data_IF_949108593220
#
_entry.id   IF_949108593220
#
_cell.length_a   1.000
_cell.length_b   1.000
_cell.length_c   1.000
_cell.angle_alpha   90.00
_cell.angle_beta   90.00
_cell.angle_gamma   90.00
#
_symmetry.space_group_name_H-M   'P 1'
#
loop_
_entity.id
_entity.type
_entity.pdbx_description
1 polymer ?
#
# COMPACT_ATOMS: atom_id res chain seq x y z
N UNK A 1 -13.88 -15.38 -2.03
CA UNK A 1 -12.90 -16.02 -0.94
C UNK A 1 -11.45 -15.63 -1.11
N UNK A 2 -11.16 -15.44 -0.04
CA UNK A 2 -9.74 -15.32 0.52
C UNK A 2 -8.97 -16.84 0.25
N UNK A 3 -8.05 -16.65 -0.54
CA UNK A 3 -7.45 -18.03 -0.53
C UNK A 3 -6.57 -18.53 0.85
N UNK A 4 -6.48 -17.87 1.49
CA UNK A 4 -5.31 -17.48 2.68
C UNK A 4 -6.18 -18.03 3.66
N UNK A 5 -7.69 -17.61 3.94
CA UNK A 5 -8.48 -17.91 4.86
C UNK A 5 -8.59 -16.72 5.90
N UNK A 6 -7.78 -15.54 5.67
CA UNK A 6 -7.88 -13.90 6.13
C UNK A 6 -7.41 -14.18 7.58
N UNK A 7 -7.24 -13.25 8.31
CA UNK A 7 -6.25 -13.27 9.41
C UNK A 7 -7.33 -12.57 10.82
N UNK A 8 -7.47 -13.77 11.79
CA UNK A 8 -8.01 -13.24 12.95
C UNK A 8 -6.72 -13.13 13.86
N UNK A 9 -6.28 -11.99 14.08
CA UNK A 9 -5.37 -11.88 14.44
C UNK A 9 -5.05 -12.49 16.07
N UNK A 10 -5.87 -12.80 16.65
CA UNK A 10 -5.77 -14.02 17.66
C UNK A 10 -4.41 -13.31 18.74
N UNK A 11 -4.56 -11.99 19.40
CA UNK A 11 -4.48 -11.65 20.43
C UNK A 11 -2.82 -11.05 19.82
N UNK A 12 -2.52 -11.62 18.47
CA UNK A 12 -1.23 -10.89 18.16
C UNK A 12 -1.01 -9.74 17.45
N UNK A 13 -0.26 -8.83 17.45
CA UNK A 13 -0.14 -7.47 17.05
C UNK A 13 0.28 -7.54 15.93
N UNK A 14 -0.75 -6.75 14.72
CA UNK A 14 -0.41 -6.46 13.52
C UNK A 14 -0.82 -5.11 13.18
N UNK A 15 0.34 -4.30 12.25
CA UNK A 15 -0.66 -3.15 11.76
C UNK A 15 -1.62 -2.82 11.40
N UNK A 16 -2.42 -2.13 11.40
CA UNK A 16 -3.73 -1.72 11.13
C UNK A 16 -3.83 -1.95 9.12
N UNK A 17 -5.10 -2.21 8.75
CA UNK A 17 -5.06 -2.27 7.74
C UNK A 17 -5.23 -0.70 7.30
N UNK A 18 -4.24 -0.15 5.93
CA UNK A 18 -4.56 1.10 5.57
C UNK A 18 -5.91 1.26 4.91
N UNK A 19 -6.31 0.25 4.23
CA UNK A 19 -7.69 0.83 3.27
C UNK A 19 -8.73 0.63 4.11
N UNK A 20 -8.87 -0.72 4.85
CA UNK A 20 -10.12 -1.41 5.56
C UNK A 20 -9.89 -1.49 7.23
N UNK A 21 -9.29 -0.67 7.84
CA UNK A 21 -9.64 -0.99 9.31
C UNK A 21 -10.13 -1.27 10.14
N UNK A 22 -11.43 -1.52 9.61
CA UNK A 22 -12.54 -1.93 10.21
C UNK A 22 -13.25 -2.67 9.67
N UNK A 23 -14.04 -3.75 9.81
CA UNK A 23 -15.33 -4.21 8.63
C UNK A 23 -16.24 -3.43 9.54
N UNK A 24 -17.23 -3.18 8.03
CA UNK A 24 -18.60 -1.93 8.41
C UNK A 24 -19.77 -3.00 8.76
N UNK A 25 -19.76 -4.14 8.52
CA UNK A 25 -20.70 -5.28 8.51
C UNK A 25 -20.97 -5.59 10.12
N UNK A 26 -19.29 -6.12 10.88
CA UNK A 26 -20.12 -7.08 12.21
C UNK A 26 -18.43 -6.16 12.94
N UNK A 27 -18.01 -5.31 12.66
CA UNK A 27 -17.50 -4.41 13.44
C UNK A 27 -16.08 -4.47 13.77
N UNK A 28 -15.21 -6.08 13.70
CA UNK A 28 -14.38 -6.67 13.84
C UNK A 28 -13.14 -5.62 13.39
N UNK A 29 -12.00 -5.49 13.54
CA UNK A 29 -10.50 -4.69 13.46
C UNK A 29 -10.13 -5.58 12.79
N UNK A 30 -9.27 -5.01 11.64
CA UNK A 30 -8.59 -5.72 10.59
C UNK A 30 -7.14 -5.63 10.19
N UNK A 31 -6.46 -6.05 10.34
CA UNK A 31 -4.82 -5.98 10.66
C UNK A 31 -4.80 -5.65 8.77
N UNK A 32 -3.54 -5.45 8.27
CA UNK A 32 -2.54 -4.94 7.06
C UNK A 32 -2.53 -6.33 6.06
N UNK A 33 -2.95 -7.56 6.56
CA UNK A 33 -2.87 -8.93 6.17
C UNK A 33 -4.32 -9.15 5.49
N UNK A 34 -5.65 -8.75 6.32
CA UNK A 34 -6.69 -8.73 5.43
C UNK A 34 -6.87 -7.46 4.06
N UNK A 35 -6.46 -7.66 2.88
CA UNK A 35 -7.17 -7.13 1.90
C UNK A 35 -8.12 -6.61 1.60
N UNK A 36 -8.33 -5.43 1.39
CA UNK A 36 -9.94 -4.58 0.74
C UNK A 36 -10.98 -5.55 0.14
N UNK A 37 -9.94 -6.40 -1.30
CA UNK A 37 -10.30 -7.23 -2.48
C UNK A 37 -10.63 -8.86 -1.31
N UNK A 38 -10.47 -8.94 -0.75
CA UNK A 38 -10.99 -10.52 0.62
C UNK A 38 -12.22 -9.90 1.45
N UNK A 39 -12.87 -11.20 1.34
CA UNK A 39 -13.83 -11.24 2.68
C UNK A 39 -13.59 -10.69 4.15
N UNK A 40 -14.28 -10.40 4.63
CA UNK A 40 -14.42 -10.19 6.21
C UNK A 40 -14.31 -11.51 6.46
N UNK A 41 -12.94 -12.14 7.56
CA UNK A 41 -12.68 -13.18 8.30
C UNK A 41 -13.54 -13.69 8.83
N UNK A 42 -14.78 -12.88 9.93
CA UNK A 42 -15.58 -13.07 10.70
C UNK A 42 -17.27 -13.06 10.04
N UNK A 43 -17.21 -12.33 9.49
CA UNK A 43 -18.98 -12.74 8.70
C UNK A 43 -19.06 -12.83 7.46
N UNK A 44 -17.83 -13.12 6.43
CA UNK A 44 -18.00 -13.47 4.85
C UNK A 44 -18.56 -12.26 4.57
N UNK A 45 -18.46 -10.96 4.85
CA UNK A 45 -19.15 -9.96 3.99
C UNK A 45 -18.17 -9.58 3.14
N UNK A 46 -18.30 -8.52 2.24
CA UNK A 46 -17.40 -7.59 1.31
C UNK A 46 -16.73 -6.65 2.00
N UNK A 47 -15.38 -6.51 2.20
CA UNK A 47 -14.85 -5.72 2.72
C UNK A 47 -14.81 -4.34 2.01
N UNK A 48 -15.11 -4.69 0.89
CA UNK A 48 -15.38 -3.30 -0.24
C UNK A 48 -17.06 -2.82 -0.34
N UNK A 49 -17.33 -2.09 0.19
CA UNK A 49 -18.88 -1.87 1.04
C UNK A 49 -19.54 -0.73 -0.09
N UNK A 50 -18.84 -0.31 -0.94
CA UNK A 50 -19.72 0.79 -2.10
C UNK A 50 -18.95 0.93 -3.29
N UNK A 51 -19.49 1.13 -4.28
CA UNK A 51 -18.78 1.64 -5.47
C UNK A 51 -18.20 2.95 -5.68
N UNK A 52 -18.35 4.17 -4.20
CA UNK A 52 -17.79 5.30 -3.65
C UNK A 52 -16.28 4.71 -3.34
N UNK A 53 -16.48 3.97 -2.36
CA UNK A 53 -15.13 3.18 -1.58
C UNK A 53 -14.39 2.75 -2.54
N UNK A 54 -14.68 1.95 -3.86
CA UNK A 54 -13.63 1.62 -4.97
C UNK A 54 -12.81 2.75 -5.27
N UNK A 55 -14.00 3.68 -5.95
CA UNK A 55 -13.57 4.68 -6.84
C UNK A 55 -12.21 5.69 -5.35
N UNK A 56 -12.76 6.04 -4.68
CA UNK A 56 -12.02 6.30 -3.84
C UNK A 56 -10.28 5.45 -3.27
N UNK A 57 -10.61 4.58 -3.01
CA UNK A 57 -9.40 3.27 -3.26
C UNK A 57 -8.39 3.70 -4.82
N UNK A 58 -9.11 3.48 -5.69
CA UNK A 58 -8.81 3.15 -7.51
C UNK A 58 -8.16 4.72 -7.13
N UNK A 59 -8.45 5.91 -6.66
CA UNK A 59 -7.70 7.51 -6.50
C UNK A 59 -6.70 7.39 -6.00
N UNK A 60 -6.88 6.69 -4.24
CA UNK A 60 -5.34 6.73 -3.89
C UNK A 60 -4.33 5.86 -4.17
N UNK A 61 -4.60 4.73 -4.73
CA UNK A 61 -3.66 3.93 -5.28
C UNK A 61 -2.74 4.46 -6.27
N UNK A 62 -3.64 5.21 -7.29
CA UNK A 62 -3.06 6.00 -9.07
C UNK A 62 -2.41 7.12 -8.20
N UNK A 63 -2.69 7.90 -6.88
CA UNK A 63 -1.95 9.18 -6.69
C UNK A 63 -0.55 8.44 -5.69
N UNK A 64 -0.59 7.40 -5.03
CA UNK A 64 0.56 6.48 -5.10
C UNK A 64 1.62 6.14 -5.93
N UNK A 65 0.72 5.43 -6.67
CA UNK A 65 1.63 5.07 -8.27
C UNK A 65 2.52 6.38 -8.34
N UNK A 66 1.58 7.60 -9.30
CA UNK A 66 2.25 8.97 -9.95
C UNK A 66 3.34 9.47 -8.72
N UNK A 67 3.24 9.28 -7.22
CA UNK A 67 4.26 9.73 -6.22
C UNK A 67 5.08 9.04 -6.58
N UNK A 68 5.26 7.89 -6.18
CA UNK A 68 6.31 6.57 -6.77
C UNK A 68 6.89 6.76 -7.86
N UNK A 69 6.24 7.24 -9.15
CA UNK A 69 6.77 6.97 -10.31
C UNK A 69 7.66 8.77 -10.49
N UNK A 70 6.98 10.00 -9.94
CA UNK A 70 7.96 10.94 -9.41
C UNK A 70 9.52 10.92 -8.68
N UNK A 71 9.21 9.97 -7.36
CA UNK A 71 10.15 9.82 -7.01
C UNK A 71 11.58 9.17 -7.29
N UNK A 72 11.26 8.15 -8.39
CA UNK A 72 12.43 7.17 -8.93
C UNK A 72 12.90 7.56 -9.99
N UNK A 73 11.97 9.02 -10.89
CA UNK A 73 12.52 9.98 -11.86
C UNK A 73 13.29 10.78 -10.74
N UNK A 74 13.44 11.69 -9.91
CA UNK A 74 14.11 12.35 -9.08
C UNK A 74 15.79 11.40 -8.79
N UNK A 75 15.41 10.45 -8.26
CA UNK A 75 16.19 9.11 -7.70
C UNK A 75 17.06 9.42 -9.27
N UNK A 76 16.61 8.74 -10.46
CA UNK A 76 17.42 8.24 -11.36
C UNK A 76 18.52 10.00 -11.78
N UNK A 77 17.29 10.80 -11.54
CA UNK A 77 18.48 12.65 -12.06
C UNK A 77 19.34 12.70 -11.38
N UNK A 78 19.31 12.46 -10.15
CA UNK A 78 20.22 12.58 -8.94
C UNK A 78 21.65 11.25 -9.29
N UNK A 79 21.19 10.33 -9.88
CA UNK A 79 22.27 9.36 -9.69
C UNK A 79 23.32 9.60 -11.25
N UNK A 80 22.51 10.28 -12.36
CA UNK A 80 23.30 10.40 -13.58
C UNK A 80 23.89 11.71 -13.16
N UNK A 81 23.72 13.23 -12.40
CA UNK A 81 24.40 14.37 -11.99
C UNK A 81 25.91 13.35 -11.03
N UNK A 82 25.56 12.86 -10.42
CA UNK A 82 26.72 12.58 -9.40
C UNK A 82 27.42 11.35 -10.38
N UNK A 83 27.15 10.59 -11.14
CA UNK A 83 28.04 10.06 -12.17
C UNK A 83 28.71 11.02 -13.14
N UNK A 84 27.88 12.15 -13.48
CA UNK A 84 28.78 13.16 -14.32
C UNK A 84 29.88 13.94 -13.35
N UNK A 85 29.06 14.41 -12.12
CA UNK A 85 30.37 14.85 -11.92
C UNK A 85 31.58 13.69 -11.03
N UNK A 86 31.51 12.64 -10.55
CA UNK A 86 32.18 11.73 -10.54
C UNK A 86 33.55 11.90 -11.97
N UNK A 87 32.73 11.82 -12.96
CA UNK A 87 33.39 11.50 -14.05
C UNK A 87 34.26 13.14 -15.11
N UNK A 88 33.70 13.79 -14.53
CA UNK A 88 34.30 15.19 -14.52
C UNK A 88 35.62 15.61 -13.48
N UNK A 89 35.68 14.83 -12.12
CA UNK A 89 36.34 15.11 -11.22
C UNK A 89 37.91 14.75 -11.64
N UNK A 90 38.65 15.34 -11.51
CA UNK A 90 40.12 15.21 -11.97
C UNK A 90 40.76 14.63 -10.56
N UNK A 91 41.42 13.66 -10.80
CA UNK A 91 42.12 12.88 -9.68
C UNK A 91 43.03 14.02 -8.76
N UNK A 92 42.86 14.53 -7.71
CA UNK A 92 43.97 15.48 -7.31
C UNK A 92 44.90 14.44 -6.31
N UNK A 93 46.30 14.13 -6.58
CA UNK A 93 47.70 13.62 -6.23
C UNK A 93 47.94 13.87 -4.97
#
# INVERSE_FOLDING_TARGET
KDPKGGCFCLARSHPLSTYTPICLACGIVLCARNLPQHICPSCSTSLLPTVQSRTQMADRVKNELDAQIAHEEREAERLRDEARARAGAFPTL
#
